data_IF_061572270835
#
_entry.id   IF_061572270835
#
_cell.length_a   1.000
_cell.length_b   1.000
_cell.length_c   1.000
_cell.angle_alpha   90.00
_cell.angle_beta   90.00
_cell.angle_gamma   90.00
#
_symmetry.space_group_name_H-M   'P 1'
#
loop_
_entity.id
_entity.type
_entity.pdbx_description
1 polymer ?
#
# COMPACT_ATOMS: atom_id res chain seq x y z
N UNK A 1 -1.47 -5.74 21.10
CA UNK A 1 -1.86 -5.94 20.31
C UNK A 1 -1.03 -5.67 19.12
N UNK A 2 -0.75 -6.39 17.67
CA UNK A 2 -0.64 -6.29 17.03
C UNK A 2 -1.42 -5.88 15.90
N UNK A 3 -1.69 -4.66 15.18
CA UNK A 3 -2.63 -4.78 14.31
C UNK A 3 -2.14 -5.28 12.90
N UNK A 4 -2.93 -6.52 12.69
CA UNK A 4 -2.29 -7.66 11.67
C UNK A 4 -3.21 -6.29 10.15
N UNK A 5 -1.49 -6.31 9.68
CA UNK A 5 -1.65 -5.32 8.30
C UNK A 5 -2.83 -5.98 7.89
N UNK A 6 -4.11 -5.19 6.92
CA UNK A 6 -4.79 -5.96 5.81
C UNK A 6 -4.41 -6.10 5.14
N UNK A 7 -3.45 -5.66 4.38
CA UNK A 7 -2.76 -5.89 2.95
C UNK A 7 -1.62 -6.60 3.84
N UNK A 8 -1.41 -7.88 3.51
CA UNK A 8 0.03 -8.62 4.12
C UNK A 8 -0.67 -10.00 2.36
N UNK A 9 0.76 -10.48 2.79
CA UNK A 9 1.53 -11.60 1.64
C UNK A 9 1.65 -11.67 -0.07
N UNK A 10 0.84 -12.04 -0.72
CA UNK A 10 1.59 -12.07 -2.34
C UNK A 10 1.09 -10.56 -2.65
N UNK A 11 1.87 -9.74 -3.71
CA UNK A 11 1.23 -8.73 -4.34
C UNK A 11 0.43 -8.22 -5.33
N UNK A 12 -0.42 -7.87 -5.55
CA UNK A 12 -1.48 -8.03 -6.43
C UNK A 12 -0.90 -6.89 -7.62
N UNK A 13 -1.37 -7.14 -8.53
CA UNK A 13 -0.91 -6.14 -9.92
C UNK A 13 -1.88 -4.66 -9.54
N UNK A 14 -2.62 -4.65 -9.10
CA UNK A 14 -3.66 -3.01 -9.00
C UNK A 14 -2.50 -2.21 -7.89
N UNK A 15 -2.09 -3.53 -6.42
CA UNK A 15 -1.32 -2.92 -5.72
C UNK A 15 -0.19 -2.49 -6.29
N UNK A 16 0.53 -3.33 -7.03
CA UNK A 16 2.09 -2.91 -7.67
C UNK A 16 1.86 -1.43 -8.70
N UNK A 17 0.67 -1.19 -9.22
CA UNK A 17 0.13 -0.25 -9.90
C UNK A 17 0.38 1.12 -9.34
N UNK A 18 -0.78 0.98 -8.51
CA UNK A 18 -0.85 2.15 -7.49
C UNK A 18 0.95 2.21 -6.77
N UNK A 19 1.29 1.66 -6.33
CA UNK A 19 2.33 1.95 -5.62
C UNK A 19 3.34 2.90 -6.71
N UNK A 20 3.30 2.35 -8.07
CA UNK A 20 3.95 2.84 -9.52
C UNK A 20 3.87 4.36 -9.34
N UNK A 21 2.57 4.92 -9.02
CA UNK A 21 2.43 5.48 -9.55
C UNK A 21 2.38 6.65 -8.08
N UNK A 22 2.11 6.11 -6.93
CA UNK A 22 2.37 6.91 -5.56
C UNK A 22 3.91 6.84 -5.57
N UNK A 23 4.79 6.17 -5.78
CA UNK A 23 6.10 6.60 -6.31
C UNK A 23 6.49 7.89 -7.12
N UNK A 24 5.94 7.81 -8.13
CA UNK A 24 5.78 8.78 -9.24
C UNK A 24 5.52 10.53 -8.90
N UNK A 25 4.28 10.41 -7.79
CA UNK A 25 3.85 11.55 -7.54
C UNK A 25 4.47 12.08 -6.27
N UNK A 26 5.19 11.12 -5.43
CA UNK A 26 6.04 11.35 -4.56
C UNK A 26 7.47 12.15 -5.06
N UNK A 27 7.78 11.60 -6.32
CA UNK A 27 9.13 12.13 -6.52
C UNK A 27 9.00 13.29 -7.22
N UNK A 28 7.75 13.86 -7.56
CA UNK A 28 7.65 14.90 -8.28
C UNK A 28 7.17 15.85 -7.80
N UNK A 29 7.26 15.31 -6.03
CA UNK A 29 5.82 17.01 -5.29
C UNK A 29 4.33 16.71 -5.63
N UNK A 30 3.55 16.25 -6.49
CA UNK A 30 2.67 16.20 -6.24
C UNK A 30 1.39 15.91 -5.08
N UNK A 31 2.21 15.12 -4.28
CA UNK A 31 1.38 14.82 -2.80
C UNK A 31 2.51 15.26 -2.26
N UNK A 32 1.25 15.71 -0.57
CA UNK A 32 1.50 15.76 0.49
C UNK A 32 2.32 14.99 1.60
N UNK A 33 3.05 14.30 1.22
CA UNK A 33 3.65 13.23 2.68
C UNK A 33 3.80 13.48 4.30
N UNK A 34 3.21 15.01 4.26
CA UNK A 34 2.99 15.45 5.62
C UNK A 34 3.80 15.23 6.47
N UNK A 35 5.37 15.42 6.31
CA UNK A 35 7.01 15.28 6.89
C UNK A 35 7.11 13.43 6.85
N UNK A 36 6.31 12.60 6.19
CA UNK A 36 7.02 11.48 6.16
C UNK A 36 7.91 11.20 4.91
N UNK A 37 8.39 10.03 5.36
CA UNK A 37 9.73 8.90 4.20
C UNK A 37 8.97 8.29 2.86
N UNK A 38 9.12 8.50 1.97
CA UNK A 38 8.36 7.62 0.89
C UNK A 38 8.20 6.51 1.15
N UNK A 39 8.69 5.35 2.07
CA UNK A 39 8.97 4.10 2.88
C UNK A 39 7.59 4.28 2.92
N UNK A 40 7.36 5.05 4.21
CA UNK A 40 6.52 5.25 5.30
C UNK A 40 5.10 5.95 4.96
N UNK A 41 5.28 6.51 3.74
CA UNK A 41 3.73 6.91 3.06
C UNK A 41 3.13 6.05 2.27
N UNK A 42 3.91 5.17 1.40
CA UNK A 42 3.54 4.09 0.71
C UNK A 42 3.43 2.91 1.34
N UNK A 43 3.35 2.37 2.70
CA UNK A 43 3.00 1.53 3.46
C UNK A 43 1.93 1.72 4.53
N UNK A 44 1.42 2.81 4.78
CA UNK A 44 0.40 3.49 4.55
C UNK A 44 -0.74 3.44 3.75
N UNK A 45 -0.40 4.05 2.48
CA UNK A 45 -1.61 4.15 1.37
C UNK A 45 -1.56 2.54 1.61
N UNK A 46 -1.03 1.31 1.40
CA UNK A 46 -1.43 0.58 0.59
C UNK A 46 -1.71 -0.73 2.20
N UNK A 47 -1.75 0.21 3.24
CA UNK A 47 -2.53 -0.71 4.16
C UNK A 47 -1.19 -1.81 4.79
N UNK A 48 -0.29 -1.83 4.36
CA UNK A 48 0.95 -2.54 4.49
C UNK A 48 2.29 -2.29 5.71
N UNK A 49 2.98 -3.57 5.91
CA UNK A 49 4.16 -3.24 6.98
C UNK A 49 5.02 -2.36 6.18
N UNK A 50 5.87 -1.42 6.28
CA UNK A 50 7.06 -0.44 5.72
C UNK A 50 8.30 -1.47 5.03
N UNK A 51 8.41 -2.82 6.02
CA UNK A 51 9.40 -3.75 5.72
C UNK A 51 8.74 -4.22 4.38
N UNK A 52 7.65 -4.95 3.98
CA UNK A 52 6.90 -5.10 2.42
C UNK A 52 7.24 -3.99 1.42
N UNK A 53 7.03 -3.05 1.90
CA UNK A 53 7.70 -1.67 0.94
C UNK A 53 9.02 -2.04 0.61
N UNK A 54 10.10 -1.82 1.45
CA UNK A 54 11.05 -1.94 1.74
C UNK A 54 11.42 -2.91 0.52
N UNK A 55 11.14 -4.35 0.89
CA UNK A 55 11.75 -5.52 0.10
C UNK A 55 11.36 -5.52 -1.57
N UNK A 56 9.92 -5.17 -1.55
CA UNK A 56 9.97 -5.06 -2.98
C UNK A 56 10.47 -4.02 -4.21
N UNK A 57 10.56 -3.04 -3.30
CA UNK A 57 11.24 -1.91 -3.83
C UNK A 57 12.92 -2.19 -4.21
N UNK A 58 13.24 -2.44 -3.53
CA UNK A 58 15.06 -2.87 -3.21
C UNK A 58 15.15 -4.13 -4.07
N UNK A 59 14.10 -5.27 -5.18
CA UNK A 59 14.60 -5.80 -5.80
C UNK A 59 13.77 -5.63 -7.47
N UNK A 60 12.52 -4.37 -7.15
CA UNK A 60 11.78 -4.43 -8.18
C UNK A 60 12.46 -3.21 -8.96
N UNK A 61 13.48 -1.89 -8.04
CA UNK A 61 13.73 -1.15 -8.40
C UNK A 61 15.08 -0.54 -8.17
N UNK A 62 15.63 -1.09 -9.19
CA UNK A 62 17.38 -2.10 -8.95
C UNK A 62 18.32 -1.11 -8.16
N UNK A 63 17.81 -0.38 -7.89
CA UNK A 63 18.99 1.16 -7.58
C UNK A 63 18.67 2.03 -6.25
N UNK A 64 17.63 1.86 -5.18
CA UNK A 64 17.34 2.62 -4.35
C UNK A 64 16.74 2.69 -2.90
N UNK A 65 17.81 1.84 -2.32
CA UNK A 65 17.68 2.41 -0.33
C UNK A 65 17.21 3.40 -0.17
N UNK A 66 18.27 4.45 -0.85
CA UNK A 66 18.10 6.12 -0.37
C UNK A 66 16.94 6.61 -0.64
N UNK A 67 16.44 6.44 -1.89
CA UNK A 67 15.32 7.06 -2.06
C UNK A 67 14.09 6.93 -1.39
N UNK A 68 14.04 5.66 -0.91
CA UNK A 68 13.15 5.62 0.29
C UNK A 68 12.89 6.10 1.46
N UNK A 69 14.13 6.51 1.79
CA UNK A 69 14.37 8.12 2.83
C UNK A 69 14.43 9.27 2.57
N UNK A 70 14.02 9.91 1.25
CA UNK A 70 13.82 10.82 0.55
C UNK A 70 12.18 11.20 1.56
N UNK A 71 12.51 12.71 1.66
CA UNK A 71 11.24 13.46 2.04
C UNK A 71 10.60 13.80 0.33
N UNK A 72 9.51 14.29 -0.14
CA UNK A 72 9.07 14.46 -1.21
C UNK A 72 9.51 15.91 -1.53
N UNK A 73 9.50 16.37 -3.15
CA UNK A 73 10.28 17.31 -3.56
C UNK A 73 9.21 18.41 -3.27
N UNK A 74 9.52 19.88 -3.38
CA UNK A 74 8.68 20.91 -3.34
C UNK A 74 7.60 21.18 -4.45
N UNK A 75 6.65 21.32 -3.88
CA UNK A 75 5.30 21.76 -4.73
C UNK A 75 5.58 22.40 -5.58
N UNK A 76 5.15 22.51 -6.91
CA UNK A 76 5.96 23.39 -8.33
C UNK A 76 4.12 23.29 -8.98
N UNK A 77 4.15 24.60 -9.77
CA UNK A 77 2.94 24.76 -10.77
C UNK A 77 2.53 23.40 -11.17
N UNK A 78 1.28 23.51 -11.26
CA UNK A 78 0.42 22.19 -12.06
C UNK A 78 0.92 22.06 -13.97
N UNK A 79 1.16 20.91 -13.93
CA UNK A 79 1.77 20.92 -15.34
C UNK A 79 0.20 20.07 -16.09
N UNK A 80 -0.22 19.74 -17.36
CA UNK A 80 -1.23 18.65 -17.77
C UNK A 80 -0.73 17.75 -17.74
N UNK A 81 0.24 17.44 -17.65
CA UNK A 81 0.71 15.80 -16.87
C UNK A 81 1.12 15.17 -15.92
N UNK A 82 0.85 16.52 -14.87
CA UNK A 82 0.81 16.21 -13.27
C UNK A 82 -0.63 15.85 -13.26
N UNK A 83 -1.39 17.04 -13.84
CA UNK A 83 -3.16 16.73 -13.82
C UNK A 83 -3.32 14.88 -14.08
N UNK A 84 -2.77 14.59 -15.42
CA UNK A 84 -3.21 12.92 -15.79
C UNK A 84 -2.72 12.33 -14.98
N UNK A 85 -1.19 12.16 -14.26
CA UNK A 85 -0.89 11.70 -13.53
C UNK A 85 -1.69 11.45 -11.89
N UNK A 86 -2.44 12.79 -11.41
CA UNK A 86 -3.25 12.38 -10.26
C UNK A 86 -4.34 11.83 -10.65
N UNK A 87 -4.96 12.17 -11.87
CA UNK A 87 -6.25 11.26 -12.61
C UNK A 87 -5.75 9.44 -12.11
N UNK A 88 -4.38 9.61 -13.01
CA UNK A 88 -4.60 7.61 -13.10
C UNK A 88 -3.98 7.54 -11.57
N UNK A 89 -3.48 8.18 -10.86
CA UNK A 89 -3.23 7.55 -9.23
C UNK A 89 -4.85 7.47 -8.75
N UNK A 90 -5.54 8.64 -8.59
CA UNK A 90 -6.98 8.51 -8.29
C UNK A 90 -7.61 7.07 -8.89
N UNK A 91 -7.41 6.59 -9.95
CA UNK A 91 -8.12 5.63 -10.42
C UNK A 91 -7.19 4.21 -10.16
N UNK A 92 -5.83 4.50 -10.23
CA UNK A 92 -5.01 3.11 -9.20
C UNK A 92 -5.53 2.82 -7.68
N UNK A 93 -6.10 4.16 -7.47
CA UNK A 93 -6.38 3.61 -5.56
C UNK A 93 -7.39 3.19 -6.00
N UNK A 94 -8.58 3.58 -6.51
CA UNK A 94 -10.09 2.49 -6.27
C UNK A 94 -9.97 1.30 -6.59
N UNK A 95 -9.10 0.68 -7.54
CA UNK A 95 -8.80 -0.71 -8.60
C UNK A 95 -8.00 -1.09 -6.91
N UNK A 96 -7.09 -0.39 -6.47
CA UNK A 96 -5.90 -1.13 -5.56
C UNK A 96 -7.90 -1.26 -4.02
N UNK A 97 -7.97 -0.67 -4.06
CA UNK A 97 -9.28 -0.99 -2.58
C UNK A 97 -10.15 -1.66 -2.98
N UNK A 98 -10.50 -2.08 -4.53
CA UNK A 98 -11.38 -2.91 -4.87
C UNK A 98 -11.29 -4.22 -4.67
N UNK A 99 -9.65 -4.36 -5.39
CA UNK A 99 -8.99 -5.40 -5.48
C UNK A 99 -8.75 -5.88 -3.72
N UNK A 100 -8.54 -5.09 -3.06
CA UNK A 100 -7.51 -5.47 -1.39
C UNK A 100 -8.85 -5.80 -0.69
N UNK A 101 -10.52 -5.19 -0.81
CA UNK A 101 -11.20 -6.03 -0.41
C UNK A 101 -12.02 -7.47 -0.74
N UNK A 102 -11.71 -7.65 -2.13
CA UNK A 102 -11.69 -9.28 -2.72
C UNK A 102 -10.99 -9.96 -2.01
N UNK A 103 -9.71 -9.17 -1.75
CA UNK A 103 -8.57 -10.43 -1.17
C UNK A 103 -8.72 -10.97 0.41
N UNK A 104 -9.45 -9.95 0.99
CA UNK A 104 -10.05 -9.83 2.37
C UNK A 104 -11.21 -10.55 2.33
N UNK A 105 -11.92 -10.68 1.59
CA UNK A 105 -13.23 -11.68 1.31
C UNK A 105 -12.63 -13.37 1.66
N UNK A 106 -11.93 -13.22 0.34
CA UNK A 106 -11.07 -14.97 0.08
C UNK A 106 -10.25 -14.91 1.32
N UNK A 107 -9.96 -14.15 2.24
CA UNK A 107 -9.25 -14.86 3.42
C UNK A 107 -9.86 -14.80 4.95
N UNK A 108 -10.81 -14.86 4.86
CA UNK A 108 -12.17 -14.38 6.08
C UNK A 108 -12.79 -15.83 5.29
N UNK A 109 -13.23 -16.11 3.95
CA UNK A 109 -14.04 -17.65 3.84
C UNK A 109 -12.70 -18.46 3.97
N UNK A 110 -11.70 -18.41 4.46
CA UNK A 110 -10.82 -19.43 4.14
C UNK A 110 -10.43 -19.85 5.70
N UNK A 111 -10.59 -18.63 6.26
CA UNK A 111 -10.80 -19.23 8.18
C UNK A 111 -11.92 -19.80 8.47
N UNK A 112 -12.01 -21.23 8.59
CA UNK A 112 -12.92 -21.99 8.94
C UNK A 112 -13.29 -21.31 10.27
N UNK A 113 -14.53 -20.59 10.89
CA UNK A 113 -14.58 -20.10 11.96
C UNK A 113 -14.36 -21.56 13.23
N UNK A 114 -13.83 -20.98 13.78
CA UNK A 114 -13.39 -21.57 15.09
C UNK A 114 -14.77 -20.92 16.03
N UNK A 115 -15.70 -21.68 15.77
CA UNK A 115 -16.54 -21.22 16.57
C UNK A 115 -16.68 -22.27 17.90
N UNK A 116 -16.44 -21.98 18.45
CA UNK A 116 -16.06 -22.09 20.01
C UNK A 116 -16.95 -23.34 21.08
N UNK A 117 -16.56 -24.68 20.29
CA UNK A 117 -17.43 -25.44 21.62
C UNK A 117 -16.35 -26.01 22.70
N UNK A 118 -17.18 -24.80 23.84
CA UNK A 118 -16.52 -25.02 25.33
C UNK A 118 -17.38 -25.60 25.91
N UNK A 119 -18.94 -26.15 25.29
CA UNK A 119 -19.75 -26.81 26.50
C UNK A 119 -19.59 -28.42 26.46
N UNK A 120 -18.49 -28.67 26.48
CA UNK A 120 -18.22 -29.89 27.00
C UNK A 120 -16.93 -29.94 27.96
N UNK A 121 -17.49 -30.04 28.85
CA UNK A 121 -17.06 -30.13 30.66
C UNK A 121 -17.75 -29.51 32.02
N UNK A 122 -18.88 -30.31 31.81
CA UNK A 122 -19.93 -30.60 33.23
C UNK A 122 -20.70 -31.91 33.21
N UNK A 123 -20.05 -32.82 33.44
CA UNK A 123 -20.95 -33.87 33.66
C UNK A 123 -19.91 -34.50 34.84
#
# INVERSE_FOLDING_TARGET
MVLKCPNSGRWMAAETTYLHLLYVCFMTGLIDAHGRCLRDFIADALQCEPRRVYKFVAVTYLNFPSRLRCSPKPRHELTANDVQCLVALEAAQRDFFNALEVKLDRRAAREPALDLNWDILDV
#
